data_IF_589849093938
#
_entry.id   IF_589849093938
#
_cell.length_a   1.000
_cell.length_b   1.000
_cell.length_c   1.000
_cell.angle_alpha   90.00
_cell.angle_beta   90.00
_cell.angle_gamma   90.00
#
_symmetry.space_group_name_H-M   'P 1'
#
loop_
_entity.id
_entity.type
_entity.pdbx_description
1 polymer ?
#
# COMPACT_ATOMS: atom_id res chain seq x y z
N UNK A 1 4.08 -48.89 -14.14
CA UNK A 1 3.07 -48.16 -13.25
C UNK A 1 3.40 -46.95 -12.61
N UNK A 2 3.40 -45.72 -13.42
CA UNK A 2 4.11 -44.05 -13.48
C UNK A 2 3.14 -43.35 -12.52
N UNK A 3 3.19 -43.40 -11.23
CA UNK A 3 3.20 -42.22 -10.60
C UNK A 3 3.26 -40.74 -10.98
N UNK A 4 2.61 -40.09 -11.55
CA UNK A 4 2.61 -38.58 -11.87
C UNK A 4 1.72 -38.00 -10.72
N UNK A 5 2.69 -37.49 -10.48
CA UNK A 5 3.11 -36.05 -8.93
C UNK A 5 2.35 -35.20 -9.77
N UNK A 6 1.00 -34.99 -9.34
CA UNK A 6 0.41 -34.00 -9.40
C UNK A 6 0.71 -32.77 -8.97
N UNK A 7 0.61 -31.64 -9.22
CA UNK A 7 1.16 -30.37 -9.08
C UNK A 7 0.19 -30.04 -7.71
N UNK A 8 0.54 -30.09 -6.47
CA UNK A 8 0.15 -30.33 -4.86
C UNK A 8 -1.06 -28.71 -4.75
N UNK A 9 -2.43 -28.71 -4.77
CA UNK A 9 -2.78 -27.59 -4.37
C UNK A 9 -2.75 -27.09 -3.46
N UNK A 10 -1.94 -26.66 -3.22
CA UNK A 10 -1.10 -25.36 -1.96
C UNK A 10 -2.62 -24.16 -1.37
N UNK A 11 -2.18 -23.78 -0.53
CA UNK A 11 -3.25 -22.71 -0.43
C UNK A 11 -2.80 -21.70 -1.03
N UNK A 12 -4.11 -21.28 -1.67
CA UNK A 12 -4.24 -19.92 -2.82
C UNK A 12 -3.35 -18.79 -2.19
N UNK A 13 -2.05 -18.51 -2.76
CA UNK A 13 -1.27 -17.53 -2.37
C UNK A 13 -1.75 -16.40 -3.11
N UNK A 14 -2.23 -16.45 -4.57
CA UNK A 14 -2.70 -15.54 -5.19
C UNK A 14 -4.08 -14.65 -4.28
N UNK A 15 -4.49 -15.37 -3.40
CA UNK A 15 -6.16 -14.64 -2.80
C UNK A 15 -5.67 -14.27 -1.45
N UNK A 16 -4.47 -14.44 -0.89
CA UNK A 16 -3.65 -13.58 0.38
C UNK A 16 -2.95 -12.85 -0.14
N UNK A 17 -2.33 -12.22 -1.29
CA UNK A 17 -1.58 -11.21 -2.08
C UNK A 17 -3.08 -10.12 -2.59
N UNK A 18 -3.82 -10.58 -2.92
CA UNK A 18 -4.72 -9.58 -3.43
C UNK A 18 -5.26 -8.38 -2.24
N UNK A 19 -5.56 -9.71 -0.86
CA UNK A 19 -6.06 -9.27 0.82
C UNK A 19 -4.84 -8.26 1.19
N UNK A 20 -3.84 -8.79 0.56
CA UNK A 20 -2.76 -7.94 1.51
C UNK A 20 -2.77 -6.27 0.59
N UNK A 21 -2.71 -6.54 -0.70
CA UNK A 21 -2.52 -5.21 -1.30
C UNK A 21 -3.77 -4.38 -1.16
N UNK A 22 -4.95 -4.59 -0.69
CA UNK A 22 -6.11 -3.96 -0.81
C UNK A 22 -5.62 -3.29 0.62
N UNK A 23 -5.34 -4.39 1.98
CA UNK A 23 -5.21 -3.78 3.00
C UNK A 23 -4.14 -1.75 3.01
N UNK A 24 -2.67 -2.17 2.21
CA UNK A 24 -1.67 -0.95 1.99
C UNK A 24 -2.86 0.02 1.21
N UNK A 25 -3.14 -0.42 0.26
CA UNK A 25 -4.18 0.95 -0.70
C UNK A 25 -5.15 1.44 0.18
N UNK A 26 -5.55 0.79 1.38
CA UNK A 26 -6.75 1.53 2.25
C UNK A 26 -5.93 2.13 3.15
N UNK A 27 -4.70 1.70 3.88
CA UNK A 27 -4.21 2.63 4.88
C UNK A 27 -2.22 1.92 4.48
N UNK A 28 -1.74 2.89 3.74
CA UNK A 28 -0.33 2.77 3.39
C UNK A 28 0.92 2.78 4.73
N UNK A 29 -0.21 3.27 6.22
CA UNK A 29 0.85 3.44 7.27
C UNK A 29 0.82 2.37 8.13
N UNK A 30 0.29 1.12 7.77
CA UNK A 30 0.09 -0.21 8.35
C UNK A 30 1.25 -1.32 8.07
N UNK A 31 1.48 -1.36 9.38
CA UNK A 31 2.94 -2.30 10.29
C UNK A 31 2.74 -3.34 9.87
N UNK A 32 4.10 -4.41 9.30
CA UNK A 32 4.19 -5.45 9.01
C UNK A 32 3.53 -6.50 10.12
N UNK A 33 3.53 -5.81 11.23
CA UNK A 33 3.45 -6.78 12.14
C UNK A 33 1.33 -6.64 12.86
N UNK A 34 0.78 -5.58 12.10
CA UNK A 34 -0.67 -5.00 11.80
C UNK A 34 -1.09 -6.21 11.29
N UNK A 35 -0.58 -6.24 9.82
CA UNK A 35 -0.86 -7.02 8.84
C UNK A 35 -1.02 -8.30 8.95
N UNK A 36 0.25 -8.49 9.42
CA UNK A 36 0.15 -9.93 9.83
C UNK A 36 -0.87 -10.48 11.08
N UNK A 37 -1.32 -9.85 11.38
CA UNK A 37 -2.46 -9.70 13.07
C UNK A 37 -3.69 -10.07 12.02
N UNK A 38 -3.95 -8.87 11.25
CA UNK A 38 -5.19 -8.78 10.09
C UNK A 38 -5.50 -10.18 9.27
N UNK A 39 -4.36 -10.74 8.85
CA UNK A 39 -4.06 -11.81 7.72
C UNK A 39 -4.08 -12.81 8.59
N UNK A 40 -3.29 -13.31 9.69
CA UNK A 40 -3.67 -14.40 10.37
C UNK A 40 -2.68 -14.92 9.91
N UNK A 41 -1.32 -14.31 9.19
CA UNK A 41 0.05 -15.03 8.95
C UNK A 41 1.18 -14.47 9.51
N UNK A 42 2.55 -15.26 9.27
CA UNK A 42 3.55 -14.89 10.11
C UNK A 42 4.28 -13.24 9.39
N UNK A 43 4.66 -12.33 10.02
CA UNK A 43 5.67 -11.38 9.59
C UNK A 43 6.22 -11.57 8.44
N UNK A 44 7.05 -12.41 8.30
CA UNK A 44 8.18 -12.83 7.55
C UNK A 44 7.25 -12.82 5.80
N UNK A 45 6.28 -14.00 6.39
CA UNK A 45 5.50 -13.93 5.16
C UNK A 45 5.04 -12.91 4.04
N UNK A 46 4.69 -11.16 5.66
CA UNK A 46 3.98 -10.47 4.62
C UNK A 46 5.37 -9.41 4.03
N UNK A 47 6.46 -9.60 5.10
CA UNK A 47 7.61 -8.92 4.01
C UNK A 47 8.14 -9.66 3.04
N UNK A 48 8.29 -10.63 2.70
CA UNK A 48 8.37 -11.49 1.78
C UNK A 48 7.21 -10.75 0.62
N UNK A 49 6.18 -10.96 0.87
CA UNK A 49 4.80 -10.73 -0.25
C UNK A 49 5.02 -9.23 -0.68
N UNK A 50 5.58 -7.82 -0.25
CA UNK A 50 6.04 -6.87 0.21
C UNK A 50 7.35 -6.73 -0.99
N UNK A 51 8.16 -7.93 -0.64
CA UNK A 51 9.42 -7.01 -1.54
C UNK A 51 9.08 -7.84 -3.20
N UNK A 52 8.13 -9.04 -3.06
CA UNK A 52 7.60 -9.20 -4.57
C UNK A 52 6.70 -8.53 -5.23
N UNK A 53 5.89 -7.86 -4.75
CA UNK A 53 5.04 -6.55 -4.71
C UNK A 53 6.28 -5.49 -5.14
N UNK A 54 7.34 -5.19 -4.80
CA UNK A 54 8.01 -3.88 -5.20
C UNK A 54 7.79 -3.11 -4.03
N UNK A 55 7.03 -3.56 -2.94
CA UNK A 55 6.77 -2.39 -1.94
C UNK A 55 8.00 -2.43 -1.24
N UNK A 56 7.99 -0.69 -0.78
CA UNK A 56 9.04 -0.48 0.63
C UNK A 56 8.61 0.69 1.65
N UNK A 57 8.82 0.47 2.60
CA UNK A 57 8.82 1.58 3.59
C UNK A 57 8.98 2.87 3.10
N UNK A 58 8.59 3.85 3.12
CA UNK A 58 8.96 5.15 2.92
C UNK A 58 8.69 6.03 4.29
N UNK A 59 9.63 6.78 4.47
CA UNK A 59 9.14 7.88 5.56
C UNK A 59 8.40 9.07 4.94
N UNK A 60 7.57 9.56 5.95
CA UNK A 60 6.90 10.64 5.46
C UNK A 60 7.32 11.60 4.98
N UNK A 61 6.61 12.85 4.18
CA UNK A 61 7.45 13.54 3.77
C UNK A 61 6.97 14.56 4.52
N UNK A 62 7.83 15.75 5.70
CA UNK A 62 7.41 16.67 6.53
C UNK A 62 6.54 17.98 5.76
N UNK A 63 5.53 18.60 5.96
CA UNK A 63 4.81 19.36 5.41
C UNK A 63 4.73 20.43 6.56
N UNK A 64 5.27 21.43 6.07
CA UNK A 64 5.00 22.95 7.50
C UNK A 64 4.19 22.86 8.23
N UNK A 65 2.93 23.15 7.04
CA UNK A 65 1.83 23.42 7.50
C UNK A 65 0.38 22.99 7.71
N UNK A 66 -0.71 22.70 8.94
CA UNK A 66 -1.71 21.81 8.39
C UNK A 66 -2.68 23.34 8.13
N UNK A 67 -3.28 23.39 6.60
CA UNK A 67 -3.87 24.01 5.77
C UNK A 67 -5.29 23.59 6.02
N UNK A 68 -6.14 24.72 6.43
CA UNK A 68 -7.27 25.27 6.51
C UNK A 68 -8.02 24.70 5.30
N UNK A 69 -9.26 24.68 5.00
CA UNK A 69 -10.04 24.82 3.85
C UNK A 69 -10.18 25.93 3.23
N UNK A 70 -9.82 27.34 3.66
CA UNK A 70 -10.03 28.55 3.38
C UNK A 70 -8.66 28.75 2.41
N UNK A 71 -7.19 28.11 3.42
CA UNK A 71 -6.19 28.27 2.61
C UNK A 71 -5.76 27.57 1.05
N UNK A 72 -6.88 26.60 1.69
CA UNK A 72 -6.42 25.35 0.14
C UNK A 72 -6.90 25.99 -0.81
N UNK A 73 -8.33 26.52 -0.51
CA UNK A 73 -9.14 27.57 -1.75
C UNK A 73 -8.20 28.88 -2.32
N UNK A 74 -7.92 29.38 -1.65
CA UNK A 74 -6.83 30.66 -1.57
C UNK A 74 -5.83 30.34 -2.66
N UNK A 75 -5.42 29.07 -1.99
CA UNK A 75 -3.83 29.13 -2.59
C UNK A 75 -4.47 28.18 -4.27
N UNK A 76 -4.98 27.39 -4.52
CA UNK A 76 -5.89 27.01 -5.96
C UNK A 76 -5.92 28.01 -6.76
N UNK A 77 -6.59 29.01 -5.75
CA UNK A 77 -7.04 30.40 -6.84
C UNK A 77 -6.13 31.31 -7.76
N UNK A 78 -5.28 31.61 -6.53
CA UNK A 78 -4.13 32.34 -6.85
C UNK A 78 -3.20 31.31 -7.66
N UNK A 79 -2.80 30.46 -7.50
CA UNK A 79 -1.78 29.15 -8.70
C UNK A 79 -2.80 29.22 -10.41
N UNK A 80 -3.90 29.04 -10.42
CA UNK A 80 -4.77 28.69 -11.62
C UNK A 80 -4.97 30.71 -12.24
N UNK A 81 -5.19 31.51 -11.15
CA UNK A 81 -4.93 33.35 -12.04
C UNK A 81 -3.47 33.29 -12.40
N UNK A 82 -2.40 32.91 -11.78
CA UNK A 82 -0.82 32.98 -12.64
C UNK A 82 -0.44 32.11 -13.76
N UNK A 83 -1.07 31.03 -13.77
CA UNK A 83 -0.85 29.89 -14.71
C UNK A 83 -2.06 30.47 -15.88
N UNK A 84 -3.04 30.99 -15.62
CA UNK A 84 -3.66 31.51 -16.73
C UNK A 84 -3.17 32.65 -17.65
N UNK A 85 -2.40 33.55 -16.50
CA UNK A 85 -1.38 34.72 -17.28
C UNK A 85 -0.14 34.26 -18.44
N UNK A 86 0.22 32.75 -18.51
CA UNK A 86 1.19 33.10 -19.03
C UNK A 86 0.46 32.83 -20.54
#
# INVERSE_FOLDING_TARGET
MSLEDRPKSGRPLESDIERLKGLIEGNPRLTTRDLSAMLGCNQSTIDRHLHEMGKVNKLETWVPHQLTSDNIQQRITICNSLLSKR
#
